data_IF_760178632775
#
_entry.id   IF_760178632775
#
_cell.length_a   1.000
_cell.length_b   1.000
_cell.length_c   1.000
_cell.angle_alpha   90.00
_cell.angle_beta   90.00
_cell.angle_gamma   90.00
#
_symmetry.space_group_name_H-M   'P 1'
#
loop_
_entity.id
_entity.type
_entity.pdbx_description
1 polymer ?
#
# COMPACT_ATOMS: atom_id res chain seq x y z
N UNK A 1 -17.89 17.77 -17.66
CA UNK A 1 -17.86 16.71 -18.94
C UNK A 1 -16.77 16.17 -19.56
N UNK A 2 -15.72 15.06 -19.16
CA UNK A 2 -14.50 14.61 -19.84
C UNK A 2 -14.94 14.54 -21.48
N UNK A 3 -14.34 14.65 -22.59
CA UNK A 3 -14.24 14.32 -23.75
C UNK A 3 -14.52 12.82 -23.51
N UNK A 4 -14.66 12.02 -24.65
CA UNK A 4 -15.12 10.50 -24.37
C UNK A 4 -13.71 10.19 -25.07
N UNK A 5 -13.49 10.83 -26.10
CA UNK A 5 -11.75 10.10 -26.13
C UNK A 5 -11.12 9.82 -25.29
N UNK A 6 -11.11 10.67 -23.94
CA UNK A 6 -9.79 10.55 -22.83
C UNK A 6 -10.38 9.00 -22.32
N UNK A 7 -11.90 8.35 -22.30
CA UNK A 7 -11.91 7.33 -21.71
C UNK A 7 -11.77 6.03 -22.70
N UNK A 8 -11.57 6.54 -23.69
CA UNK A 8 -10.72 5.80 -24.88
C UNK A 8 -9.25 4.91 -24.96
N UNK A 9 -8.77 7.05 -24.26
CA UNK A 9 -7.17 6.70 -23.94
C UNK A 9 -6.92 5.99 -23.00
N UNK A 10 -7.57 5.98 -21.86
CA UNK A 10 -7.51 5.61 -20.15
C UNK A 10 -7.87 3.82 -20.74
N UNK A 11 -8.88 3.67 -21.51
CA UNK A 11 -9.33 1.88 -21.73
C UNK A 11 -7.89 1.55 -22.77
N UNK A 12 -7.79 2.24 -23.67
CA UNK A 12 -5.80 1.51 -24.19
C UNK A 12 -4.71 1.02 -23.19
N UNK A 13 -4.63 2.74 -22.38
CA UNK A 13 -3.75 2.59 -21.27
C UNK A 13 -3.93 0.93 -20.33
N UNK A 14 -5.12 0.49 -20.54
CA UNK A 14 -5.06 -0.66 -19.51
C UNK A 14 -4.94 -1.75 -20.24
N UNK A 15 -5.49 -1.64 -21.54
CA UNK A 15 -5.34 -3.20 -22.07
C UNK A 15 -3.17 -3.31 -22.66
N UNK A 16 -2.91 -2.17 -22.44
CA UNK A 16 -1.96 -1.71 -24.09
C UNK A 16 -2.29 -2.47 -25.49
N UNK A 17 -3.56 -2.43 -25.70
CA UNK A 17 -4.69 -3.32 -27.28
C UNK A 17 -5.23 -2.57 -27.58
N UNK A 18 -5.08 -2.16 -28.69
CA UNK A 18 -6.30 -1.00 -29.35
C UNK A 18 -7.38 -1.90 -29.42
N UNK A 19 -7.36 -3.19 -30.14
CA UNK A 19 -8.44 -4.45 -30.37
C UNK A 19 -8.91 -4.50 -29.10
N UNK A 20 -8.60 -4.39 -27.94
CA UNK A 20 -9.46 -5.32 -26.47
C UNK A 20 -9.52 -4.14 -25.78
N UNK A 21 -9.23 -2.85 -26.20
CA UNK A 21 -9.49 -1.64 -25.93
C UNK A 21 -11.19 -1.19 -26.64
N UNK A 22 -11.13 -1.55 -28.08
CA UNK A 22 -12.23 -1.39 -29.11
C UNK A 22 -13.33 -2.32 -28.83
N UNK A 23 -13.22 -3.52 -27.68
CA UNK A 23 -14.00 -4.30 -27.55
C UNK A 23 -14.51 -4.00 -26.28
N UNK A 24 -13.78 -3.56 -25.07
CA UNK A 24 -14.16 -3.19 -23.87
C UNK A 24 -15.18 -2.00 -24.56
N UNK A 25 -15.09 -1.16 -25.42
CA UNK A 25 -16.02 0.00 -25.40
C UNK A 25 -17.35 -0.34 -26.66
N UNK A 26 -17.15 -1.37 -26.90
CA UNK A 26 -18.16 -1.32 -28.13
C UNK A 26 -18.20 -0.76 -28.74
N UNK A 27 -16.78 -0.55 -29.92
CA UNK A 27 -16.54 0.69 -30.75
C UNK A 27 -15.36 -0.33 -31.61
N UNK A 28 -15.50 0.79 -33.07
CA UNK A 28 -14.50 -0.41 -33.82
C UNK A 28 -12.69 0.38 -33.17
N UNK A 29 -11.95 -0.97 -33.92
CA UNK A 29 -10.16 -0.67 -33.46
C UNK A 29 -9.89 0.32 -34.37
N UNK A 30 -10.61 0.92 -35.88
CA UNK A 30 -10.03 2.14 -36.49
C UNK A 30 -10.69 3.16 -35.61
N UNK A 31 -12.02 3.26 -34.63
CA UNK A 31 -12.62 4.47 -34.16
C UNK A 31 -11.21 4.30 -33.04
N UNK A 32 -11.09 3.51 -32.26
CA UNK A 32 -10.26 3.91 -31.17
C UNK A 32 -8.73 4.44 -31.87
N UNK A 33 -8.37 4.11 -32.45
CA UNK A 33 -7.08 4.60 -33.10
C UNK A 33 -7.08 6.21 -33.85
N UNK A 34 -8.32 6.20 -34.17
CA UNK A 34 -8.92 7.67 -34.23
C UNK A 34 -8.80 8.76 -33.55
N UNK A 35 -9.31 8.02 -32.35
CA UNK A 35 -9.26 8.85 -30.61
C UNK A 35 -8.18 9.36 -30.41
N UNK A 36 -6.95 8.26 -30.67
CA UNK A 36 -5.75 8.36 -30.00
C UNK A 36 -5.25 9.84 -30.77
N UNK A 37 -5.14 9.34 -32.10
CA UNK A 37 -4.49 10.52 -32.87
C UNK A 37 -5.53 11.61 -32.85
N UNK A 38 -6.50 11.87 -32.42
CA UNK A 38 -6.71 13.05 -32.37
C UNK A 38 -6.85 13.88 -30.93
N UNK A 39 -6.35 12.58 -29.91
CA UNK A 39 -5.60 13.40 -28.93
C UNK A 39 -3.99 13.68 -28.84
N UNK A 40 -3.18 12.96 -29.58
CA UNK A 40 -1.72 13.51 -29.80
C UNK A 40 -1.43 14.76 -30.83
N UNK A 41 -2.66 14.81 -31.61
CA UNK A 41 -2.73 15.93 -32.49
C UNK A 41 -3.13 17.34 -31.36
N UNK A 42 -3.82 16.87 -30.40
CA UNK A 42 -4.64 18.01 -29.55
C UNK A 42 -3.45 18.56 -28.58
N UNK A 43 -2.58 17.48 -27.79
CA UNK A 43 -1.39 17.47 -27.21
C UNK A 43 -0.45 17.72 -27.96
N UNK A 44 -0.18 17.81 -28.72
CA UNK A 44 0.70 17.90 -29.91
C UNK A 44 2.57 16.97 -29.41
N UNK A 45 1.52 16.04 -29.18
CA UNK A 45 2.79 14.58 -28.76
C UNK A 45 2.28 13.04 -28.84
N UNK A 46 3.31 12.14 -29.20
CA UNK A 46 2.94 10.86 -28.75
C UNK A 46 2.54 10.54 -27.69
N UNK A 47 1.50 9.61 -27.89
CA UNK A 47 1.10 9.22 -26.28
C UNK A 47 1.51 7.58 -26.01
N UNK A 48 1.36 6.95 -27.31
CA UNK A 48 2.24 5.76 -27.29
C UNK A 48 2.91 5.22 -28.47
N UNK A 49 3.95 4.28 -28.21
CA UNK A 49 4.73 4.14 -29.41
C UNK A 49 4.62 2.38 -29.14
N UNK A 50 5.27 1.74 -30.28
CA UNK A 50 5.16 0.56 -30.86
C UNK A 50 6.68 0.02 -30.67
N UNK A 51 6.56 -1.40 -30.29
CA UNK A 51 7.72 -2.20 -30.74
C UNK A 51 7.38 -3.67 -31.21
N UNK A 52 7.34 -3.81 -32.55
CA UNK A 52 6.73 -4.93 -33.43
C UNK A 52 5.88 -4.72 -32.83
N UNK A 53 4.93 -6.40 -32.25
CA UNK A 53 4.05 -6.62 -31.66
C UNK A 53 3.43 -5.72 -30.45
N UNK A 54 4.32 -5.07 -30.03
CA UNK A 54 3.49 -4.67 -28.32
C UNK A 54 3.54 -3.12 -28.35
N UNK A 55 2.54 -2.81 -27.15
CA UNK A 55 2.22 -1.34 -27.30
C UNK A 55 2.59 -0.71 -26.16
N UNK A 56 3.31 0.65 -26.35
CA UNK A 56 3.72 1.07 -24.76
C UNK A 56 3.55 2.38 -24.76
N UNK A 57 3.52 2.84 -23.37
CA UNK A 57 3.35 4.75 -23.15
C UNK A 57 3.86 5.13 -23.26
N UNK A 58 4.50 6.46 -24.18
CA UNK A 58 4.92 7.21 -23.99
C UNK A 58 5.94 7.76 -22.47
N UNK A 59 6.40 8.87 -22.09
CA UNK A 59 6.53 9.44 -21.07
C UNK A 59 5.12 10.55 -20.97
N UNK A 60 5.03 11.05 -22.11
CA UNK A 60 3.81 11.93 -22.09
C UNK A 60 2.83 11.21 -21.87
N UNK A 61 2.76 9.71 -22.64
CA UNK A 61 1.90 8.82 -22.42
C UNK A 61 1.55 8.66 -20.78
N UNK A 62 2.37 8.24 -20.29
CA UNK A 62 2.33 8.29 -18.91
C UNK A 62 2.21 9.04 -18.06
N UNK A 63 2.05 10.51 -17.80
CA UNK A 63 2.07 11.91 -17.53
C UNK A 63 0.28 11.88 -17.64
N UNK A 64 -0.25 11.96 -19.13
CA UNK A 64 -1.39 12.05 -19.53
C UNK A 64 -2.29 10.84 -18.47
N UNK A 65 -2.30 9.96 -18.36
CA UNK A 65 -2.76 9.01 -18.14
C UNK A 65 -3.00 9.08 -16.57
N UNK A 66 -1.76 9.51 -16.21
CA UNK A 66 -1.68 9.94 -14.16
C UNK A 66 -2.92 11.39 -14.13
N UNK A 67 -2.66 11.77 -15.09
CA UNK A 67 -3.47 13.33 -14.74
C UNK A 67 -4.99 12.87 -15.37
N UNK A 68 -5.31 12.23 -16.35
CA UNK A 68 -6.65 12.12 -16.66
C UNK A 68 -7.57 11.39 -15.43
N UNK A 69 -6.76 10.21 -15.11
CA UNK A 69 -7.40 8.89 -14.00
C UNK A 69 -7.93 10.42 -13.24
N UNK A 70 -6.75 11.15 -12.49
CA UNK A 70 -7.16 11.77 -11.14
C UNK A 70 -8.53 12.76 -11.62
N UNK A 71 -8.52 13.98 -12.99
CA UNK A 71 -9.49 14.47 -13.60
C UNK A 71 -11.05 13.94 -13.32
N UNK A 72 -10.93 12.43 -13.83
CA UNK A 72 -12.39 11.59 -13.63
C UNK A 72 -12.56 11.53 -12.53
N UNK A 73 -11.62 11.08 -11.36
CA UNK A 73 -12.02 10.93 -10.35
C UNK A 73 -12.99 11.83 -9.84
N UNK A 74 -11.82 13.51 -9.80
CA UNK A 74 -12.68 14.36 -9.26
C UNK A 74 -13.74 14.42 -9.91
N UNK A 75 -14.34 14.76 -11.34
CA UNK A 75 -15.39 14.65 -11.79
C UNK A 75 -16.55 13.81 -11.26
N UNK A 76 -16.06 12.53 -11.11
CA UNK A 76 -16.92 11.62 -10.70
C UNK A 76 -17.22 11.98 -8.85
N UNK A 77 -16.18 12.63 -8.05
CA UNK A 77 -16.56 13.11 -7.00
C UNK A 77 -17.95 14.01 -6.70
N UNK A 78 -17.46 15.40 -7.81
CA UNK A 78 -18.15 16.41 -7.97
C UNK A 78 -19.46 16.13 -8.57
N UNK A 79 -20.16 15.07 -9.21
CA UNK A 79 -21.04 14.21 -9.99
C UNK A 79 -22.09 13.88 -8.47
N UNK A 80 -21.07 13.24 -7.68
CA UNK A 80 -21.67 12.62 -6.37
C UNK A 80 -21.60 13.44 -5.77
N UNK A 81 -21.38 14.96 -5.21
CA UNK A 81 -21.72 16.22 -4.33
C UNK A 81 -22.75 16.86 -4.88
N UNK A 82 -23.08 16.70 -6.07
CA UNK A 82 -23.83 17.58 -6.81
C UNK A 82 -25.31 17.23 -6.88
N UNK A 83 -25.34 15.65 -6.95
CA UNK A 83 -26.35 14.62 -6.98
C UNK A 83 -27.25 14.91 -5.44
N UNK A 84 -28.16 15.87 -5.68
CA UNK A 84 -28.85 16.14 -4.25
C UNK A 84 -29.74 15.12 -3.88
N UNK A 85 -30.30 14.02 -4.63
CA UNK A 85 -31.65 12.73 -4.76
C UNK A 85 -31.18 11.33 -4.30
N UNK A 86 -29.03 11.13 -4.37
CA UNK A 86 -29.11 9.92 -3.58
C UNK A 86 -28.76 10.48 -1.90
N UNK A 87 -30.12 9.31 -1.46
CA UNK A 87 -29.84 9.46 0.22
C UNK A 87 -28.58 8.51 0.20
N UNK A 88 -27.72 9.60 0.24
CA UNK A 88 -26.41 9.53 1.20
C UNK A 88 -25.55 8.19 1.17
N UNK A 89 -25.65 7.04 0.64
CA UNK A 89 -24.61 6.34 0.36
C UNK A 89 -22.95 6.81 0.04
N UNK A 90 -22.28 7.22 0.42
CA UNK A 90 -21.52 7.69 0.86
C UNK A 90 -20.53 6.58 0.22
N UNK A 91 -19.47 6.52 -0.76
CA UNK A 91 -18.51 5.65 -0.98
C UNK A 91 -17.31 5.58 -0.79
N UNK A 92 -16.66 4.90 -0.12
CA UNK A 92 -14.53 4.98 0.22
C UNK A 92 -14.26 4.14 -0.34
N UNK A 93 -13.08 4.43 -1.04
CA UNK A 93 -11.90 3.51 -1.39
C UNK A 93 -10.21 3.60 -1.12
N UNK A 94 -10.46 2.31 -0.17
CA UNK A 94 -8.47 2.75 0.76
C UNK A 94 -7.97 1.58 -0.10
N UNK A 95 -6.63 1.76 0.54
CA UNK A 95 -5.78 0.70 0.10
C UNK A 95 -5.20 0.20 1.31
N UNK A 96 -4.79 -0.90 1.74
CA UNK A 96 -4.09 -1.26 3.04
C UNK A 96 -3.28 -2.22 2.63
N UNK A 97 -1.93 -2.11 3.92
CA UNK A 97 -0.92 -3.15 3.58
C UNK A 97 -1.37 -4.53 4.11
N UNK A 98 -0.81 -5.31 4.02
CA UNK A 98 -1.08 -6.58 4.92
C UNK A 98 -1.52 -6.89 6.20
N UNK A 99 -0.39 -6.02 6.92
CA UNK A 99 -0.10 -5.87 7.71
C UNK A 99 -0.81 -5.10 8.89
N UNK A 100 -1.48 -3.72 7.93
CA UNK A 100 -2.03 -3.38 8.65
C UNK A 100 -4.17 -3.39 8.75
N UNK A 101 -3.92 -4.22 7.42
CA UNK A 101 -5.06 -4.54 6.97
C UNK A 101 -5.60 -6.27 7.74
N UNK A 102 -5.05 -6.88 8.37
CA UNK A 102 -5.19 -7.95 8.64
C UNK A 102 -5.03 -8.29 10.45
N UNK A 103 -4.21 -7.12 10.69
CA UNK A 103 -3.78 -6.99 12.58
C UNK A 103 -4.27 -5.69 12.96
N UNK A 104 -4.61 -4.25 12.25
CA UNK A 104 -4.51 -3.27 12.84
C UNK A 104 -5.97 -2.61 12.70
N UNK A 105 -6.56 -2.88 11.55
CA UNK A 105 -7.70 -1.91 10.71
C UNK A 105 -8.79 -2.51 11.11
N UNK A 106 -9.58 -3.73 11.44
CA UNK A 106 -10.82 -4.12 11.92
C UNK A 106 -11.18 -3.50 12.97
N UNK A 107 -10.78 -3.04 14.09
CA UNK A 107 -11.41 -2.49 15.20
C UNK A 107 -12.23 -1.12 14.85
N UNK A 108 -10.73 -0.34 14.38
CA UNK A 108 -10.94 1.22 13.23
C UNK A 108 -12.49 1.34 12.64
N UNK A 109 -12.39 0.43 11.60
CA UNK A 109 -12.99 0.26 10.85
C UNK A 109 -14.81 -0.36 11.01
N UNK A 110 -14.61 -1.04 12.20
CA UNK A 110 -15.56 -2.01 12.86
C UNK A 110 -16.73 -0.48 13.49
N UNK A 111 -16.01 0.36 14.18
CA UNK A 111 -16.53 1.35 14.86
C UNK A 111 -16.91 2.57 13.85
N UNK A 112 -15.80 2.78 12.51
CA UNK A 112 -16.74 3.43 11.68
C UNK A 112 -17.67 2.71 11.06
N UNK A 113 -17.89 2.19 10.36
CA UNK A 113 -19.10 1.66 10.01
C UNK A 113 -20.66 1.64 10.81
N UNK A 114 -20.02 1.26 12.19
CA UNK A 114 -21.27 1.51 12.86
C UNK A 114 -21.74 2.96 13.17
N UNK A 115 -20.90 4.06 13.07
CA UNK A 115 -21.68 5.61 13.30
C UNK A 115 -21.65 5.60 11.93
N UNK A 116 -21.35 4.96 10.70
CA UNK A 116 -21.86 5.89 9.43
C UNK A 116 -22.63 4.52 8.27
N UNK A 117 -23.41 4.62 8.75
CA UNK A 117 -24.23 2.76 8.04
C UNK A 117 -24.92 3.30 6.66
N UNK A 118 -24.57 4.88 6.63
CA UNK A 118 -25.06 5.02 4.93
C UNK A 118 -23.63 5.23 4.12
N UNK A 119 -22.46 4.41 4.52
CA UNK A 119 -21.15 4.14 4.12
C UNK A 119 -21.25 3.07 3.58
N UNK A 120 -21.01 2.97 1.89
CA UNK A 120 -20.11 1.95 1.30
C UNK A 120 -18.63 2.03 1.53
N UNK A 121 -17.54 0.53 1.85
CA UNK A 121 -16.07 0.44 2.12
C UNK A 121 -15.98 -0.54 1.05
N UNK A 122 -14.98 -0.08 0.14
CA UNK A 122 -13.98 -0.81 -0.52
C UNK A 122 -12.59 -0.53 -0.31
N UNK A 123 -12.35 -2.00 0.90
CA UNK A 123 -10.77 -1.60 1.15
C UNK A 123 -9.66 -3.06 0.40
N UNK A 124 -9.01 -2.35 -0.75
CA UNK A 124 -8.15 -3.00 -1.82
C UNK A 124 -6.43 -3.18 -0.53
N UNK A 125 -6.43 -4.75 -0.91
CA UNK A 125 -5.00 -5.33 -0.35
C UNK A 125 -3.87 -5.12 -1.28
N UNK A 126 -2.51 -5.13 -0.67
CA UNK A 126 -1.73 -4.50 -1.57
C UNK A 126 -0.02 -4.48 -1.08
N UNK A 127 1.05 -4.49 -1.63
CA UNK A 127 1.72 -3.78 -0.86
C UNK A 127 2.36 -2.28 -0.91
N UNK A 128 3.29 -2.05 -0.22
CA UNK A 128 3.30 -0.25 0.22
C UNK A 128 3.28 0.10 -1.59
N UNK A 129 3.82 -0.55 -2.08
CA UNK A 129 4.38 -0.28 -4.33
C UNK A 129 3.11 0.01 -4.80
N UNK A 130 2.13 -1.09 -4.66
CA UNK A 130 1.36 -1.77 -5.49
C UNK A 130 0.28 -0.04 -5.13
N UNK A 131 -0.04 -0.04 -3.91
CA UNK A 131 -0.86 0.50 -3.23
C UNK A 131 -0.95 2.37 -3.90
N UNK A 132 0.33 2.65 -3.72
CA UNK A 132 1.34 3.62 -4.45
C UNK A 132 0.57 4.09 -5.76
N UNK A 133 1.28 3.25 -6.61
CA UNK A 133 0.98 2.79 -7.91
C UNK A 133 -0.86 3.01 -7.99
N UNK A 134 -1.82 2.40 -7.34
CA UNK A 134 -3.08 2.74 -7.81
C UNK A 134 -3.78 3.82 -6.72
N UNK A 135 -2.88 4.68 -5.75
CA UNK A 135 -3.06 5.91 -5.21
C UNK A 135 -2.73 7.02 -6.44
N UNK A 136 -2.08 6.93 -7.09
CA UNK A 136 -1.57 8.16 -7.74
C UNK A 136 -1.99 8.06 -9.36
N UNK A 137 -3.02 6.11 -9.61
CA UNK A 137 -3.55 6.51 -10.71
C UNK A 137 -5.22 6.67 -10.46
N UNK A 138 -5.34 7.28 -8.95
CA UNK A 138 -6.80 7.38 -8.31
C UNK A 138 -7.82 6.17 -8.25
N UNK A 139 -7.10 4.99 -8.21
CA UNK A 139 -7.99 3.86 -8.23
C UNK A 139 -8.57 3.54 -6.63
N UNK A 140 -7.79 4.47 -5.81
CA UNK A 140 -8.36 4.70 -4.19
C UNK A 140 -8.30 5.67 -4.12
N UNK A 141 -8.59 6.46 -3.13
CA UNK A 141 -9.11 7.51 -2.07
C UNK A 141 -7.91 7.79 -1.36
N UNK A 142 -7.54 6.79 -0.62
CA UNK A 142 -6.76 7.46 0.42
C UNK A 142 -5.57 5.42 0.48
N UNK A 143 -4.52 5.36 1.18
CA UNK A 143 -3.71 4.76 1.58
C UNK A 143 -3.32 3.78 2.63
N UNK A 144 -3.45 3.18 3.52
CA UNK A 144 -2.39 3.18 4.68
C UNK A 144 -1.68 2.33 4.87
N UNK A 145 -0.55 2.39 4.52
CA UNK A 145 1.20 1.84 4.33
C UNK A 145 2.18 2.14 5.27
N UNK A 146 3.09 1.08 5.03
CA UNK A 146 4.24 1.21 5.81
C UNK A 146 5.41 1.27 5.28
N UNK A 147 6.87 1.65 5.50
CA UNK A 147 7.75 1.41 4.77
C UNK A 147 8.15 2.81 4.88
N UNK A 148 9.03 2.83 3.28
CA UNK A 148 9.56 4.09 3.06
C UNK A 148 9.17 4.02 1.58
N UNK A 149 9.36 6.03 1.37
CA UNK A 149 8.21 5.89 0.06
C UNK A 149 8.57 7.01 -0.19
N UNK A 150 8.71 7.48 -1.49
CA UNK A 150 8.74 9.48 -1.83
C UNK A 150 7.67 10.09 -1.05
N UNK A 151 7.81 10.79 -0.06
CA UNK A 151 6.83 11.61 0.91
C UNK A 151 6.53 12.86 -0.34
N UNK A 152 7.35 13.35 -1.00
CA UNK A 152 7.05 14.86 -2.30
C UNK A 152 5.47 14.93 -2.28
N UNK A 153 5.80 13.59 -3.05
CA UNK A 153 4.26 13.41 -3.90
C UNK A 153 3.06 12.88 -3.28
N UNK A 154 3.20 13.27 -1.69
CA UNK A 154 1.53 12.72 -0.83
C UNK A 154 1.85 13.48 0.27
N UNK A 155 0.35 14.16 0.59
CA UNK A 155 -0.05 14.24 1.97
C UNK A 155 0.03 12.68 3.13
N UNK A 156 0.52 12.87 4.27
CA UNK A 156 0.64 12.14 5.29
C UNK A 156 0.29 12.28 6.17
N UNK A 157 0.17 11.71 6.97
CA UNK A 157 -0.27 11.64 8.42
C UNK A 157 -0.36 10.20 8.86
N UNK A 158 0.27 10.42 10.13
CA UNK A 158 0.42 9.21 10.85
C UNK A 158 -0.30 8.76 11.71
N UNK A 159 -0.47 7.03 10.92
CA UNK A 159 -1.67 6.70 11.75
C UNK A 159 -1.54 5.84 13.21
N UNK A 160 -0.10 5.49 13.23
CA UNK A 160 0.19 4.18 14.55
C UNK A 160 1.38 4.46 14.36
N UNK A 161 2.00 3.87 15.46
CA UNK A 161 3.57 3.91 15.79
C UNK A 161 3.68 2.41 16.21
N UNK A 162 4.15 1.51 15.66
CA UNK A 162 4.01 0.26 16.41
C UNK A 162 5.38 -0.21 16.12
N UNK A 163 6.03 -1.19 17.40
CA UNK A 163 7.32 -1.83 17.50
C UNK A 163 7.65 -2.90 16.38
N UNK A 164 8.69 -3.03 16.31
CA UNK A 164 9.48 -3.71 14.99
C UNK A 164 10.47 -4.58 15.36
N UNK A 165 10.17 -5.89 15.67
CA UNK A 165 11.04 -7.15 16.38
C UNK A 165 11.21 -8.16 15.62
N UNK A 166 12.39 -8.28 16.32
CA UNK A 166 12.76 -9.77 15.65
C UNK A 166 11.96 -11.11 16.17
N UNK A 167 11.77 -12.20 15.31
CA UNK A 167 10.75 -13.52 16.39
C UNK A 167 11.16 -14.75 15.51
N UNK A 168 11.11 -15.96 16.08
CA UNK A 168 11.03 -17.24 16.37
C UNK A 168 10.07 -18.13 16.78
N UNK A 169 10.37 -19.34 16.83
CA UNK A 169 9.68 -20.19 16.93
C UNK A 169 10.14 -20.21 18.83
N UNK A 170 8.86 -19.99 19.30
CA UNK A 170 9.43 -20.60 21.17
C UNK A 170 10.27 -21.81 21.47
N UNK A 171 9.98 -23.06 20.67
CA UNK A 171 10.81 -24.02 20.40
C UNK A 171 12.33 -23.79 19.83
N UNK A 172 12.36 -22.46 18.83
CA UNK A 172 13.67 -22.26 18.35
C UNK A 172 15.22 -22.36 19.02
N UNK A 173 16.37 -23.52 18.73
CA UNK A 173 17.42 -23.18 19.80
C UNK A 173 18.44 -22.70 18.76
N UNK A 174 19.17 -21.41 19.44
CA UNK A 174 20.40 -20.80 18.98
C UNK A 174 21.49 -22.01 19.25
N UNK A 175 22.59 -21.57 18.16
CA UNK A 175 23.65 -22.43 19.02
C UNK A 175 24.56 -21.82 20.01
N UNK A 176 24.57 -20.18 19.83
CA UNK A 176 24.75 -19.44 21.00
C UNK A 176 24.07 -18.02 20.93
N UNK A 177 23.57 -17.57 22.30
CA UNK A 177 22.28 -16.80 22.07
C UNK A 177 22.78 -15.69 22.10
N UNK A 178 21.74 -15.35 20.50
CA UNK A 178 22.05 -14.01 19.73
C UNK A 178 22.17 -12.91 20.57
N UNK A 179 22.81 -11.83 20.66
CA UNK A 179 23.20 -10.41 21.13
C UNK A 179 22.81 -9.15 20.25
N UNK A 180 23.31 -9.63 18.96
CA UNK A 180 23.08 -8.41 17.53
C UNK A 180 23.06 -9.01 16.16
N UNK A 181 22.77 -8.39 15.39
CA UNK A 181 21.93 -9.00 14.08
C UNK A 181 22.98 -9.67 13.57
N UNK A 182 24.30 -9.88 13.70
CA UNK A 182 24.93 -10.70 12.66
C UNK A 182 25.64 -11.67 13.46
N UNK A 183 24.83 -12.29 14.74
CA UNK A 183 24.66 -13.14 15.35
C UNK A 183 23.33 -14.00 14.90
N UNK A 184 22.62 -13.67 13.98
CA UNK A 184 21.00 -14.25 13.28
C UNK A 184 21.88 -14.51 11.83
N UNK A 185 22.89 -14.17 11.07
CA UNK A 185 23.41 -14.89 9.68
C UNK A 185 23.58 -16.75 9.41
N UNK A 186 23.66 -17.12 10.39
CA UNK A 186 23.64 -18.61 10.37
C UNK A 186 22.38 -19.20 10.40
N UNK A 187 21.31 -18.20 10.66
CA UNK A 187 19.97 -18.84 10.46
C UNK A 187 19.22 -18.31 8.91
N UNK A 188 18.19 -19.03 8.44
CA UNK A 188 17.20 -18.81 7.72
C UNK A 188 16.40 -17.82 8.07
N UNK A 189 16.42 -16.69 7.02
CA UNK A 189 15.66 -15.60 7.27
C UNK A 189 13.84 -15.80 6.69
N UNK A 190 12.81 -15.42 6.95
CA UNK A 190 11.84 -15.94 6.34
C UNK A 190 11.23 -13.95 6.03
N UNK A 191 11.52 -13.19 4.78
CA UNK A 191 11.51 -12.11 4.07
C UNK A 191 9.94 -11.86 3.13
N UNK A 192 9.47 -10.91 3.33
CA UNK A 192 8.45 -10.37 2.29
C UNK A 192 8.97 -10.32 1.27
N UNK A 193 7.88 -10.15 0.14
CA UNK A 193 8.26 -9.87 -1.22
C UNK A 193 8.79 -8.04 -1.67
N UNK A 194 9.63 -8.08 -2.80
CA UNK A 194 10.16 -6.74 -3.36
C UNK A 194 8.86 -5.63 -3.18
N UNK A 195 8.68 -4.30 -2.66
CA UNK A 195 7.52 -3.61 -2.63
C UNK A 195 6.62 -3.28 -1.29
N UNK A 196 7.01 -4.94 -0.84
CA UNK A 196 6.67 -4.75 0.67
C UNK A 196 7.05 -3.51 1.54
N UNK A 197 6.41 -3.19 2.37
CA UNK A 197 6.59 -1.90 3.45
C UNK A 197 7.57 -2.92 4.43
N UNK A 198 7.44 -3.96 5.22
CA UNK A 198 7.83 -4.58 6.29
C UNK A 198 9.09 -5.13 5.61
N UNK A 199 9.01 -5.38 4.31
CA UNK A 199 10.30 -6.00 3.88
C UNK A 199 11.65 -4.53 3.50
N UNK A 200 10.86 -3.64 3.22
CA UNK A 200 11.58 -2.11 2.85
C UNK A 200 12.31 -1.78 4.63
N UNK A 201 11.37 -2.07 5.43
CA UNK A 201 12.00 -1.56 6.85
C UNK A 201 13.18 -2.54 7.61
N UNK A 202 13.13 -3.89 7.01
CA UNK A 202 14.05 -4.78 7.43
C UNK A 202 15.34 -4.29 7.04
N UNK A 203 15.43 -3.88 5.20
CA UNK A 203 16.66 -3.90 4.45
C UNK A 203 17.10 -2.34 4.82
N UNK A 204 16.45 -1.79 4.99
CA UNK A 204 16.72 -0.23 5.67
C UNK A 204 17.83 -0.78 6.70
N UNK A 205 17.31 -1.00 7.96
CA UNK A 205 17.69 -1.71 9.09
C UNK A 205 18.97 -1.91 9.03
N UNK A 206 18.92 -3.31 8.06
CA UNK A 206 20.50 -3.97 7.49
C UNK A 206 21.43 -2.83 7.31
N UNK A 207 21.22 -2.15 6.44
CA UNK A 207 21.71 -1.16 5.72
C UNK A 207 22.56 -0.26 6.27
N UNK A 208 22.12 0.42 7.48
CA UNK A 208 22.12 1.35 8.28
C UNK A 208 23.37 0.93 8.96
N UNK A 209 24.10 -1.12 9.35
CA UNK A 209 24.84 -1.34 9.72
C UNK A 209 25.92 -1.84 8.74
N UNK A 210 25.09 -1.58 7.45
CA UNK A 210 26.44 -2.17 6.31
C UNK A 210 25.98 -3.71 6.31
N UNK A 211 24.62 -4.10 6.48
CA UNK A 211 24.01 -5.83 6.38
C UNK A 211 23.13 -5.30 4.84
N UNK A 212 23.16 -6.87 4.77
CA UNK A 212 21.41 -7.17 3.69
C UNK A 212 21.22 -8.32 4.09
N UNK A 213 20.15 -8.49 3.29
CA UNK A 213 19.05 -10.14 3.50
C UNK A 213 20.13 -11.32 3.05
N UNK A 214 21.48 -10.91 1.88
CA UNK A 214 22.16 -11.80 1.80
C UNK A 214 23.25 -12.02 2.49
N UNK A 215 23.20 -11.63 3.76
CA UNK A 215 24.74 -11.80 4.89
C UNK A 215 23.69 -13.41 5.29
N UNK A 216 22.90 -13.43 5.76
CA UNK A 216 21.51 -14.56 6.14
C UNK A 216 22.12 -15.88 5.22
N UNK A 217 22.15 -16.69 6.26
CA UNK A 217 22.90 -18.35 5.36
C UNK A 217 21.77 -18.60 4.23
N UNK A 218 20.78 -18.84 4.20
CA UNK A 218 19.36 -17.96 3.25
C UNK A 218 18.06 -17.55 3.33
N UNK A 219 17.23 -17.11 2.54
CA UNK A 219 15.88 -16.62 2.65
C UNK A 219 14.87 -17.70 2.22
N UNK A 220 13.64 -17.36 3.11
CA UNK A 220 12.19 -17.93 2.17
C UNK A 220 12.04 -16.41 1.61
N UNK A 221 11.30 -15.90 0.56
CA UNK A 221 10.24 -15.19 0.21
C UNK A 221 9.03 -15.80 0.17
N UNK A 222 8.07 -15.04 1.04
CA UNK A 222 6.60 -14.88 1.12
C UNK A 222 5.59 -13.83 0.87
N UNK A 223 4.81 -13.81 0.47
CA UNK A 223 4.30 -12.76 -0.15
C UNK A 223 3.35 -12.40 0.52
N UNK A 224 2.35 -13.79 1.76
CA UNK A 224 1.47 -13.88 2.45
C UNK A 224 2.11 -13.41 3.84
N UNK A 225 1.61 -13.11 4.63
CA UNK A 225 1.78 -12.77 6.09
C UNK A 225 1.26 -14.16 7.29
N UNK A 226 0.13 -14.67 6.76
CA UNK A 226 -0.07 -15.55 7.58
C UNK A 226 0.90 -16.63 7.58
N UNK A 227 1.07 -16.46 5.97
CA UNK A 227 2.20 -18.10 5.90
C UNK A 227 3.02 -17.91 6.30
N UNK A 228 3.69 -16.81 6.29
CA UNK A 228 4.85 -16.51 7.19
C UNK A 228 5.12 -16.84 8.77
N UNK A 229 4.09 -16.49 8.98
CA UNK A 229 3.62 -16.45 10.45
C UNK A 229 3.45 -18.00 10.93
N UNK A 230 2.70 -19.04 10.27
CA UNK A 230 2.78 -20.43 9.99
C UNK A 230 4.44 -20.89 10.36
N UNK A 231 5.20 -20.53 9.26
CA UNK A 231 6.24 -20.98 9.06
C UNK A 231 7.00 -20.93 10.05
N UNK A 232 7.14 -19.57 11.02
CA UNK A 232 7.22 -19.25 11.97
C UNK A 232 7.29 -20.35 12.89
N UNK A 233 6.18 -20.40 13.35
CA UNK A 233 5.61 -21.61 14.24
C UNK A 233 6.02 -22.83 14.58
N UNK A 234 6.33 -22.99 13.30
CA UNK A 234 7.07 -24.69 12.32
C UNK A 234 8.30 -24.72 12.12
N UNK A 235 9.13 -23.88 13.55
CA UNK A 235 10.11 -23.77 13.28
C UNK A 235 11.10 -23.62 11.74
N UNK A 236 10.59 -22.80 11.22
CA UNK A 236 11.47 -22.60 9.59
C UNK A 236 12.50 -21.92 9.47
N UNK A 237 12.81 -21.15 10.49
CA UNK A 237 13.58 -19.94 10.67
C UNK A 237 13.06 -18.56 11.31
N UNK A 238 13.82 -17.41 11.04
CA UNK A 238 13.70 -16.53 11.53
C UNK A 238 12.69 -15.25 11.34
N UNK A 239 12.47 -14.27 11.25
CA UNK A 239 11.79 -13.48 11.06
C UNK A 239 11.82 -12.01 11.44
N UNK A 240 11.66 -11.09 10.78
CA UNK A 240 11.41 -9.52 11.86
C UNK A 240 10.28 -9.06 10.91
N UNK A 241 8.94 -8.69 11.77
CA UNK A 241 7.64 -8.17 12.15
C UNK A 241 6.97 -7.13 12.61
N UNK A 242 6.02 -6.29 12.53
CA UNK A 242 5.54 -5.73 13.50
C UNK A 242 5.11 -6.73 14.15
N UNK A 243 5.18 -6.12 15.80
CA UNK A 243 4.78 -6.64 16.57
C UNK A 243 3.21 -7.16 17.42
N UNK A 244 2.23 -6.39 16.06
CA UNK A 244 0.81 -5.86 16.37
C UNK A 244 0.22 -7.87 15.57
N UNK A 245 1.31 -7.94 14.77
CA UNK A 245 1.34 -9.16 13.40
C UNK A 245 1.60 -10.46 14.21
N UNK A 246 2.41 -10.31 15.39
CA UNK A 246 2.83 -11.39 16.10
C UNK A 246 2.03 -11.70 17.35
N UNK A 247 1.33 -10.56 17.73
CA UNK A 247 0.87 -10.55 19.31
C UNK A 247 0.21 -11.76 19.76
N UNK A 248 -0.52 -12.75 19.29
CA UNK A 248 -1.41 -13.71 19.47
C UNK A 248 -0.15 -14.66 19.59
N UNK A 249 0.80 -15.13 18.54
CA UNK A 249 1.54 -16.12 18.69
C UNK A 249 2.69 -15.69 20.07
N UNK A 250 2.90 -14.67 20.51
CA UNK A 250 3.75 -14.17 21.56
C UNK A 250 2.78 -14.19 23.00
N UNK A 251 1.70 -13.94 22.38
CA UNK A 251 0.65 -14.24 23.83
C UNK A 251 0.66 -15.90 24.03
N UNK A 252 0.23 -16.89 22.95
CA UNK A 252 -0.24 -18.00 22.74
C UNK A 252 1.09 -18.67 23.26
N UNK A 253 2.41 -18.33 23.64
CA UNK A 253 3.65 -19.29 23.89
C UNK A 253 4.25 -20.11 22.62
N UNK A 254 3.81 -19.72 21.55
CA UNK A 254 4.07 -20.27 20.22
C UNK A 254 5.59 -19.95 19.02
N UNK A 255 5.28 -17.89 19.50
CA UNK A 255 6.60 -17.48 19.56
C UNK A 255 7.27 -17.13 20.41
N UNK A 256 8.67 -16.32 20.03
CA UNK A 256 9.18 -15.85 21.24
C UNK A 256 9.86 -14.60 20.27
N UNK A 257 10.41 -13.42 21.02
CA UNK A 257 10.98 -12.40 20.59
C UNK A 257 12.91 -12.66 20.55
N UNK A 258 13.24 -12.31 19.63
CA UNK A 258 15.03 -12.49 19.76
C UNK A 258 15.69 -10.84 20.24
N UNK A 259 15.72 -10.46 21.39
CA UNK A 259 15.91 -9.26 22.00
C UNK A 259 17.54 -9.13 21.04
N UNK A 260 17.82 -8.02 21.19
CA UNK A 260 18.90 -7.73 20.15
C UNK A 260 19.35 -5.78 20.56
N UNK A 261 20.51 -6.10 20.65
CA UNK A 261 21.47 -4.72 21.26
C UNK A 261 21.60 -3.66 19.95
N UNK A 262 21.63 -4.23 18.66
CA UNK A 262 22.05 -2.94 17.70
C UNK A 262 20.37 -3.16 17.09
N UNK A 263 19.61 -3.81 17.09
CA UNK A 263 18.51 -3.77 16.29
C UNK A 263 16.95 -3.07 17.17
N UNK A 264 17.74 -1.72 16.89
CA UNK A 264 16.55 -0.87 17.73
C UNK A 264 16.00 -0.05 16.33
N UNK A 265 14.82 -0.54 15.79
CA UNK A 265 14.05 0.55 15.00
C UNK A 265 13.17 1.38 16.14
N UNK A 266 13.99 2.10 16.19
CA UNK A 266 13.87 3.35 17.10
C UNK A 266 12.52 4.98 16.51
N UNK A 267 11.34 4.91 17.60
CA UNK A 267 10.81 5.42 16.83
C UNK A 267 11.16 6.84 16.59
N UNK A 268 12.15 7.12 16.49
CA UNK A 268 13.06 8.65 16.29
C UNK A 268 12.69 8.73 14.43
N UNK A 269 12.90 7.75 13.57
CA UNK A 269 13.32 7.58 12.10
C UNK A 269 11.60 8.05 11.86
N UNK A 270 11.49 9.44 11.41
CA UNK A 270 10.07 9.80 11.09
C UNK A 270 9.48 9.10 9.92
N UNK A 271 9.65 8.16 9.17
CA UNK A 271 9.44 7.26 8.06
C UNK A 271 8.86 6.10 8.50
N UNK A 272 9.46 5.60 9.93
CA UNK A 272 9.16 4.17 10.41
C UNK A 272 7.75 3.76 11.16
N UNK A 273 6.75 4.79 11.31
CA UNK A 273 5.08 4.82 11.42
C UNK A 273 4.28 4.05 10.32
N UNK A 274 3.05 3.91 10.90
CA UNK A 274 2.39 3.48 9.34
C UNK A 274 1.71 4.83 9.83
N UNK A 275 1.64 5.05 7.78
CA UNK A 275 0.64 6.59 7.55
C UNK A 275 -0.32 6.07 6.42
N UNK A 276 -0.97 7.36 6.81
CA UNK A 276 -2.24 7.51 5.32
C UNK A 276 -1.73 8.32 4.58
N UNK A 277 -2.06 8.06 3.38
CA UNK A 277 -1.20 8.75 2.55
C UNK A 277 -2.43 8.89 1.57
N UNK A 278 -2.72 10.59 1.09
CA UNK A 278 -3.22 10.90 0.33
C UNK A 278 -2.56 11.67 -1.02
N UNK A 279 -3.06 11.25 -1.97
CA UNK A 279 -2.55 12.23 -2.99
C UNK A 279 -2.43 13.71 -3.12
N UNK A 280 -1.02 14.38 -3.10
CA UNK A 280 -1.45 15.93 -2.95
C UNK A 280 -2.13 16.79 -3.78
N UNK A 281 -2.68 16.09 -4.93
CA UNK A 281 -3.96 16.94 -5.82
C UNK A 281 -5.42 16.96 -5.42
N UNK A 282 -5.72 15.74 -4.62
CA UNK A 282 -7.16 15.79 -3.91
C UNK A 282 -7.16 17.08 -2.77
N UNK A 283 -7.90 18.06 -3.68
CA UNK A 283 -8.16 19.12 -2.88
C UNK A 283 -8.27 18.80 -1.41
N UNK A 284 -8.15 19.96 -0.67
CA UNK A 284 -7.74 20.28 1.13
C UNK A 284 -9.36 20.05 1.62
N UNK A 285 -10.28 19.95 0.84
CA UNK A 285 -11.86 19.51 1.14
C UNK A 285 -12.10 18.22 1.60
N UNK A 286 -11.43 16.82 0.70
CA UNK A 286 -11.38 15.67 0.99
C UNK A 286 -10.31 15.57 2.02
N UNK A 287 -9.63 16.36 2.57
CA UNK A 287 -8.39 16.06 3.53
C UNK A 287 -8.73 16.22 4.69
N UNK A 288 -10.12 17.60 4.85
CA UNK A 288 -11.00 17.65 5.72
C UNK A 288 -11.86 16.42 6.43
N UNK A 289 -12.55 16.22 5.53
CA UNK A 289 -13.28 14.51 5.83
C UNK A 289 -12.72 13.65 6.57
N UNK A 290 -11.72 13.32 5.75
CA UNK A 290 -10.67 12.43 6.37
C UNK A 290 -10.07 12.64 7.43
N UNK A 291 -9.77 13.88 7.60
CA UNK A 291 -9.28 14.08 8.98
C UNK A 291 -9.90 14.09 10.23
N UNK A 292 -11.53 14.39 10.02
CA UNK A 292 -12.35 13.06 10.69
C UNK A 292 -11.93 12.32 10.94
N UNK A 293 -11.71 11.46 10.07
CA UNK A 293 -11.76 10.09 9.92
C UNK A 293 -10.54 10.01 10.76
N UNK A 294 -9.03 10.36 10.65
CA UNK A 294 -8.09 10.38 11.35
C UNK A 294 -8.47 10.97 13.23
N UNK A 295 -9.08 11.71 13.15
CA UNK A 295 -8.85 11.83 14.63
C UNK A 295 -9.64 10.65 15.51
N UNK A 296 -10.65 10.07 14.77
CA UNK A 296 -11.20 9.13 15.06
C UNK A 296 -10.37 7.89 15.33
N UNK A 297 -9.12 7.52 14.24
CA UNK A 297 -8.71 6.58 14.75
C UNK A 297 -7.53 7.14 15.53
N UNK A 298 -7.29 8.29 15.57
CA UNK A 298 -6.44 8.74 16.54
C UNK A 298 -6.34 8.27 18.32
N UNK A 299 -7.15 8.77 18.18
CA UNK A 299 -8.42 8.93 19.64
C UNK A 299 -8.40 7.39 20.31
N UNK A 300 -8.48 6.55 19.66
CA UNK A 300 -8.92 4.61 19.96
C UNK A 300 -7.18 4.02 20.19
N UNK A 301 -6.54 4.60 19.52
CA UNK A 301 -4.59 4.48 19.70
C UNK A 301 -4.31 5.03 20.59
N UNK A 302 -4.88 6.22 21.26
CA UNK A 302 -4.30 6.60 22.56
C UNK A 302 -5.09 6.30 23.86
N UNK A 303 -5.99 5.64 23.80
CA UNK A 303 -7.18 5.23 24.61
C UNK A 303 -6.43 3.76 25.02
N UNK A 304 -5.81 3.16 23.90
CA UNK A 304 -5.11 1.83 24.05
C UNK A 304 -3.98 1.38 25.05
N UNK A 305 -3.16 2.82 24.94
CA UNK A 305 -1.84 3.09 25.62
C UNK A 305 -1.99 3.27 26.74
N UNK A 306 -3.22 3.98 27.65
CA UNK A 306 -3.27 3.96 29.10
C UNK A 306 -3.72 3.10 29.70
N UNK A 307 -3.90 1.59 29.15
CA UNK A 307 -4.45 0.31 30.20
C UNK A 307 -3.64 -0.48 29.77
N UNK A 308 -1.84 -0.31 30.10
CA UNK A 308 -0.96 -1.48 30.04
C UNK A 308 -0.49 -0.64 31.31
#
# INVERSE_FOLDING_TARGET
MLDFRIDTFLCVCRHLNFTKAAKELNITQPAVSQHIHHLENEYGTKLFTQDGKKLFLTDNGKLLYKKMNQIKNDDESLKEILSKNNHGLKNISFGVTMTIGEYIIADPISDYIKNHPDTNLKITFGNTSELLKKLSEGVIDFALVEGYFPENDYETLLFSKEEFVSVCSAKHSFTQKPRVIKDLFPERILIREPGSGTRNILERALALNNYSTSDFRNFIQVENMHAIISLIEKDCGITFLYKAAVASGLQSGYLKTIPLDDFRVKHDLPSSGQKILFSVKRSVQYVRKSYRWHKHFSKMNNDKHTYS
#
